data_IF_970104148222
#
_entry.id   IF_970104148222
#
_cell.length_a   1.000
_cell.length_b   1.000
_cell.length_c   1.000
_cell.angle_alpha   90.00
_cell.angle_beta   90.00
_cell.angle_gamma   90.00
#
_symmetry.space_group_name_H-M   'P 1'
#
loop_
_entity.id
_entity.type
_entity.pdbx_description
1 polymer ?
#
# COMPACT_ATOMS: atom_id res chain seq x y z
N UNK A 1 10.39 3.01 7.13
CA UNK A 1 9.59 4.05 6.31
C UNK A 1 8.27 3.00 6.10
N UNK A 2 7.27 3.19 6.20
CA UNK A 2 5.96 2.21 6.06
C UNK A 2 5.26 2.65 5.21
N UNK A 3 4.26 1.85 3.93
CA UNK A 3 3.78 1.60 2.92
C UNK A 3 2.18 1.26 2.67
N UNK A 4 1.18 1.50 2.69
CA UNK A 4 0.05 0.49 2.97
C UNK A 4 0.12 0.03 1.83
N UNK A 5 0.20 -1.28 1.67
CA UNK A 5 -0.07 -2.17 0.83
C UNK A 5 -1.41 -2.99 0.16
N UNK A 6 -1.90 -3.84 -0.60
CA UNK A 6 -2.87 -4.07 -1.22
C UNK A 6 -3.62 -5.29 -0.46
N UNK A 7 -4.70 -5.12 -0.72
CA UNK A 7 -5.79 -6.19 -0.06
C UNK A 7 -5.39 -7.74 -1.06
N UNK A 8 -5.70 -8.58 -0.38
CA UNK A 8 -5.34 -9.54 -1.62
C UNK A 8 -6.80 -10.49 -1.98
N UNK A 9 -7.98 -9.60 -2.15
CA UNK A 9 -9.03 -10.29 -2.63
C UNK A 9 -9.27 -10.87 -4.20
N UNK A 10 -8.40 -10.12 -4.71
CA UNK A 10 -7.96 -10.55 -6.55
C UNK A 10 -6.60 -10.20 -6.79
N UNK A 11 -6.11 -10.39 -8.17
CA UNK A 11 -4.91 -9.99 -9.22
C UNK A 11 -4.98 -8.56 -8.98
N UNK A 12 -3.81 -7.89 -8.14
CA UNK A 12 -3.27 -6.34 -8.12
C UNK A 12 -3.45 -5.98 -9.63
N UNK A 13 -4.56 -4.71 -9.66
CA UNK A 13 -4.14 -3.53 -10.73
C UNK A 13 -3.60 -2.81 -11.27
N UNK A 14 -2.99 -2.11 -12.05
CA UNK A 14 -2.05 -1.12 -12.22
C UNK A 14 -1.96 -0.26 -11.29
N UNK A 15 -2.88 0.47 -11.09
CA UNK A 15 -3.15 1.54 -9.88
C UNK A 15 -2.70 1.01 -8.68
N UNK A 16 -2.69 -0.65 -8.58
CA UNK A 16 -2.35 -0.65 -7.07
C UNK A 16 -0.15 -0.95 -7.15
N UNK A 17 -0.37 -1.17 -8.56
CA UNK A 17 1.29 -1.33 -8.68
C UNK A 17 2.16 -0.02 -8.32
N UNK A 18 1.90 0.80 -8.93
CA UNK A 18 2.09 2.45 -8.46
C UNK A 18 2.97 2.74 -7.33
N UNK A 19 1.83 2.57 -5.91
CA UNK A 19 2.48 2.73 -4.51
C UNK A 19 3.53 1.81 -4.38
N UNK A 20 3.76 1.03 -4.98
CA UNK A 20 4.87 -0.27 -4.34
C UNK A 20 6.14 0.38 -5.04
N UNK A 21 5.99 0.32 -6.63
CA UNK A 21 7.09 1.16 -7.78
C UNK A 21 7.99 2.37 -7.21
N UNK A 22 6.55 3.34 -6.50
CA UNK A 22 7.38 4.43 -5.84
C UNK A 22 7.85 4.61 -4.54
N UNK A 23 7.30 3.46 -3.86
CA UNK A 23 7.64 3.21 -1.80
C UNK A 23 9.07 2.78 -2.50
N UNK A 24 9.39 1.27 -3.68
CA UNK A 24 11.23 0.55 -4.02
C UNK A 24 11.94 1.70 -4.62
N UNK A 25 11.46 2.93 -5.18
CA UNK A 25 11.86 4.15 -5.30
C UNK A 25 12.74 4.71 -4.69
N UNK A 26 11.36 5.40 -3.99
CA UNK A 26 12.26 6.01 -2.56
C UNK A 26 13.33 5.62 -1.51
N UNK A 27 13.03 4.35 -1.71
CA UNK A 27 14.11 3.65 -0.65
C UNK A 27 15.41 3.46 -1.32
N UNK A 28 15.22 3.07 -2.76
CA UNK A 28 16.32 3.04 -3.34
C UNK A 28 17.43 4.55 -3.40
N UNK A 29 16.41 6.26 -3.17
CA UNK A 29 16.64 7.11 -3.75
C UNK A 29 17.01 7.85 -1.76
N UNK A 30 16.52 7.35 -0.86
CA UNK A 30 17.28 7.30 0.51
C UNK A 30 18.68 6.84 0.59
N UNK A 31 18.38 5.88 0.15
CA UNK A 31 19.97 4.55 -0.17
C UNK A 31 21.32 5.22 -0.77
N UNK A 32 20.84 6.14 -1.60
CA UNK A 32 21.86 7.09 -2.44
C UNK A 32 21.97 7.72 -2.27
N UNK A 33 21.53 8.41 -0.90
CA UNK A 33 21.45 9.39 -0.35
C UNK A 33 22.95 9.04 1.46
N UNK A 34 22.41 7.33 1.50
CA UNK A 34 23.58 7.48 2.54
C UNK A 34 22.61 6.41 3.87
N UNK A 35 21.44 7.09 3.53
CA UNK A 35 20.45 6.46 4.49
C UNK A 35 20.63 4.75 4.85
N UNK A 36 20.76 4.40 6.04
CA UNK A 36 20.05 3.10 6.22
C UNK A 36 18.20 3.06 6.08
N UNK A 37 17.92 2.29 5.17
CA UNK A 37 16.28 2.47 4.99
C UNK A 37 15.92 0.84 5.44
N UNK A 38 14.71 1.06 6.21
CA UNK A 38 13.90 -0.28 6.51
C UNK A 38 12.40 0.21 6.02
N UNK A 39 12.07 -0.47 4.90
CA UNK A 39 10.98 -0.39 4.20
C UNK A 39 9.93 -1.74 4.76
N UNK A 40 8.96 -1.11 5.47
CA UNK A 40 8.04 -2.15 5.69
C UNK A 40 6.67 -1.96 4.70
N UNK A 41 6.05 -2.79 4.25
CA UNK A 41 4.68 -2.46 3.20
C UNK A 41 4.02 -3.87 3.90
N UNK A 42 2.81 -4.10 4.16
CA UNK A 42 1.63 -5.20 4.51
C UNK A 42 1.27 -5.50 3.34
N UNK A 43 0.38 -6.88 3.62
CA UNK A 43 -0.50 -7.54 2.95
C UNK A 43 -1.84 -7.55 3.56
N UNK A 44 -2.79 -7.02 3.17
CA UNK A 44 -4.22 -6.93 4.06
C UNK A 44 -4.87 -8.26 3.76
N UNK A 45 -4.46 -9.63 4.46
CA UNK A 45 -5.09 -10.89 4.03
C UNK A 45 -6.16 -10.98 4.60
N UNK A 46 -6.84 -10.09 5.60
CA UNK A 46 -7.87 -11.01 6.00
C UNK A 46 -9.12 -9.48 5.68
N UNK A 47 -10.09 -9.42 5.06
CA UNK A 47 -10.89 -7.86 4.66
C UNK A 47 -11.91 -8.59 4.62
N UNK A 48 -13.23 -8.32 4.36
CA UNK A 48 -14.73 -8.51 4.03
C UNK A 48 -14.75 -8.47 2.45
N UNK A 49 -14.16 -7.82 1.76
CA UNK A 49 -13.93 -8.60 0.58
C UNK A 49 -13.47 -9.89 -0.36
N UNK A 50 -12.48 -10.07 0.91
CA UNK A 50 -11.59 -11.55 0.79
C UNK A 50 -12.65 -12.63 1.42
N UNK A 51 -13.53 -12.40 2.73
CA UNK A 51 -14.25 -13.12 3.20
C UNK A 51 -15.81 -13.64 1.99
N UNK A 52 -16.06 -12.18 1.68
CA UNK A 52 -17.32 -12.40 0.25
C UNK A 52 -16.83 -12.94 -1.18
N UNK A 53 -15.26 -12.91 -1.15
CA UNK A 53 -14.81 -14.06 -2.42
C UNK A 53 -14.71 -15.60 -1.88
N UNK A 54 -14.18 -16.30 -0.77
CA UNK A 54 -14.41 -16.81 -0.41
C UNK A 54 -15.36 -17.92 -0.57
N UNK A 55 -16.38 -17.18 -0.03
CA UNK A 55 -18.10 -17.45 0.19
C UNK A 55 -18.70 -17.65 -1.26
N UNK A 56 -18.23 -16.57 -1.72
CA UNK A 56 -18.65 -17.01 -3.55
C UNK A 56 -17.98 -18.23 -4.17
N UNK A 57 -16.53 -18.12 -3.62
CA UNK A 57 -15.90 -19.46 -4.59
C UNK A 57 -16.05 -20.83 -3.98
N UNK A 58 -16.94 -21.21 -2.80
CA UNK A 58 -16.89 -21.95 -2.04
C UNK A 58 -15.80 -22.60 -1.48
N UNK A 59 -14.62 -21.70 -1.42
CA UNK A 59 -13.12 -21.73 -0.22
C UNK A 59 -12.96 -21.06 0.96
N UNK A 60 -12.02 -21.28 1.87
CA UNK A 60 -11.72 -20.65 3.27
C UNK A 60 -11.45 -19.21 2.24
N UNK A 61 -11.46 -18.10 3.28
CA UNK A 61 -10.58 -16.93 2.72
C UNK A 61 -9.57 -16.87 2.89
N UNK A 62 -8.30 -17.42 3.91
CA UNK A 62 -7.38 -17.76 4.05
C UNK A 62 -6.56 -18.33 2.43
N UNK A 63 -7.05 -19.12 1.78
CA UNK A 63 -7.26 -19.51 0.48
C UNK A 63 -7.26 -18.60 -0.58
N UNK A 64 -7.99 -17.78 -0.28
CA UNK A 64 -8.21 -16.55 -1.20
C UNK A 64 -6.94 -15.92 -1.07
N UNK A 65 -6.70 -15.32 0.11
CA UNK A 65 -6.10 -14.38 0.67
C UNK A 65 -4.24 -15.11 -0.15
N UNK A 66 -3.96 -16.45 0.54
CA UNK A 66 -2.82 -16.98 0.00
C UNK A 66 -2.27 -17.39 -1.03
N UNK A 67 -3.54 -17.42 -2.11
CA UNK A 67 -3.48 -17.10 -3.52
C UNK A 67 -2.70 -16.01 -4.27
N UNK A 68 -4.08 -14.84 -3.89
CA UNK A 68 -3.76 -13.75 -4.52
C UNK A 68 -2.35 -12.70 -3.32
N UNK A 69 -2.11 -13.27 -2.43
CA UNK A 69 -1.03 -12.54 -1.88
C UNK A 69 0.27 -13.37 -2.65
N UNK A 70 0.09 -14.27 -3.12
CA UNK A 70 0.86 -14.98 -4.06
C UNK A 70 1.46 -14.49 -5.51
N UNK A 71 -0.04 -14.09 -5.98
CA UNK A 71 0.13 -13.65 -7.23
C UNK A 71 0.67 -12.18 -7.03
N UNK A 72 0.15 -11.01 -6.09
CA UNK A 72 0.81 -10.56 -6.05
C UNK A 72 1.99 -9.80 -6.00
N UNK A 73 2.85 -10.93 -4.98
CA UNK A 73 4.39 -10.87 -5.04
C UNK A 73 5.09 -11.23 -6.72
N UNK A 74 4.17 -12.21 -7.36
CA UNK A 74 5.09 -13.09 -8.91
C UNK A 74 4.27 -11.97 -9.34
N UNK A 75 3.52 -11.00 -9.43
CA UNK A 75 3.52 -9.70 -10.53
C UNK A 75 4.29 -8.32 -10.08
N UNK A 76 4.27 -8.29 -8.70
CA UNK A 76 5.58 -7.10 -8.55
C UNK A 76 7.20 -7.50 -8.58
N UNK A 77 7.21 -8.60 -8.69
CA UNK A 77 8.77 -9.28 -8.98
C UNK A 77 9.37 -9.27 -10.24
N UNK A 78 8.32 -9.36 -11.06
CA UNK A 78 8.26 -9.07 -12.62
C UNK A 78 9.02 -7.71 -12.69
N UNK A 79 8.83 -6.50 -11.84
CA UNK A 79 9.23 -5.43 -11.78
C UNK A 79 10.94 -5.49 -11.77
N UNK A 80 11.07 -6.23 -11.22
CA UNK A 80 12.70 -6.29 -11.02
C UNK A 80 13.22 -5.25 -9.84
N UNK A 81 12.15 -4.61 -9.01
CA UNK A 81 12.45 -3.64 -8.03
C UNK A 81 13.22 -4.35 -7.02
N UNK A 82 12.94 -5.68 -6.52
CA UNK A 82 13.23 -6.15 -5.01
C UNK A 82 11.65 -6.14 -4.60
N UNK A 83 11.96 -6.50 -2.79
CA UNK A 83 11.11 -6.59 -1.93
C UNK A 83 11.33 -5.71 -1.23
N UNK A 84 10.00 -5.25 -0.09
CA UNK A 84 10.16 -4.54 1.09
C UNK A 84 11.25 -5.38 2.18
N UNK A 85 11.73 -4.36 2.87
CA UNK A 85 12.49 -5.24 3.84
C UNK A 85 11.73 -6.13 5.00
N UNK A 86 10.55 -5.97 5.12
CA UNK A 86 9.46 -7.13 5.76
C UNK A 86 8.04 -6.65 5.11
N UNK A 87 7.53 -7.85 5.22
CA UNK A 87 6.25 -8.05 4.45
C UNK A 87 5.29 -8.94 5.14
N UNK A 88 4.97 -7.95 6.12
CA UNK A 88 3.59 -8.40 7.30
C UNK A 88 2.49 -8.89 6.48
N UNK A 89 1.83 -9.76 7.04
CA UNK A 89 0.20 -10.13 6.74
C UNK A 89 -0.25 -9.87 8.06
N UNK A 90 -1.71 -9.12 7.99
CA UNK A 90 -2.83 -8.55 8.99
C UNK A 90 -3.04 -9.73 10.38
N UNK A 91 -3.46 -11.04 9.63
CA UNK A 91 -3.81 -12.00 9.82
C UNK A 91 -2.67 -12.63 11.38
N UNK A 92 -0.97 -12.44 11.08
CA UNK A 92 0.20 -12.80 11.58
C UNK A 92 0.41 -11.77 13.16
N UNK A 93 -0.69 -10.22 13.22
CA UNK A 93 -0.12 -9.32 13.74
C UNK A 93 -2.10 -9.39 14.69
N UNK A 94 -2.59 -10.47 14.72
CA UNK A 94 -3.56 -9.95 15.54
C UNK A 94 -3.52 -10.10 16.73
N UNK A 95 -2.32 -10.78 17.84
CA UNK A 95 -2.16 -10.44 19.32
C UNK A 95 -1.52 -8.43 19.36
N UNK A 96 -1.12 -7.83 18.44
CA UNK A 96 -0.39 -6.59 18.56
C UNK A 96 -1.84 -5.61 18.16
N UNK A 97 -2.79 -6.09 17.54
CA UNK A 97 -3.94 -5.38 17.18
C UNK A 97 -4.84 -5.31 18.62
N UNK A 98 -4.74 -6.58 18.91
CA UNK A 98 -5.95 -6.76 20.34
C UNK A 98 -5.03 -6.02 21.41
N UNK A 99 -3.91 -5.69 21.25
CA UNK A 99 -3.15 -5.40 22.56
C UNK A 99 -3.48 -3.69 21.87
N UNK A 100 -3.00 -2.92 20.49
CA UNK A 100 -3.17 -1.44 20.66
C UNK A 100 -5.21 -1.15 21.11
N UNK A 101 -5.37 -1.98 20.86
CA UNK A 101 -7.00 -1.31 20.98
C UNK A 101 -7.40 -1.58 22.13
N UNK A 102 -6.72 -2.48 23.17
CA UNK A 102 -6.28 -2.49 24.67
C UNK A 102 -6.24 -1.25 25.21
N UNK A 103 -5.30 -0.68 24.82
CA UNK A 103 -4.06 0.77 25.02
C UNK A 103 -4.88 1.88 24.79
N UNK A 104 -6.32 1.83 23.43
CA UNK A 104 -7.35 3.07 23.14
C UNK A 104 -8.82 2.76 24.22
N UNK A 105 -8.97 1.47 24.24
CA UNK A 105 -10.37 1.48 25.56
C UNK A 105 -9.68 1.75 26.80
N UNK A 106 -8.33 1.52 27.18
CA UNK A 106 -7.92 1.68 28.55
C UNK A 106 -7.83 3.53 28.53
N UNK A 107 -7.63 4.51 27.07
CA UNK A 107 -7.39 5.79 27.78
C UNK A 107 -8.57 6.30 26.92
N UNK A 108 -9.48 5.51 26.97
CA UNK A 108 -11.28 6.13 26.60
C UNK A 108 -11.09 6.29 25.40
N UNK A 109 -10.45 6.35 24.13
CA UNK A 109 -10.55 6.50 22.72
C UNK A 109 -11.04 5.25 21.81
N UNK A 110 -11.55 4.32 22.57
CA UNK A 110 -12.30 3.06 21.92
C UNK A 110 -13.54 2.76 23.39
N UNK A 111 -14.50 2.18 22.57
CA UNK A 111 -15.95 1.45 23.48
C UNK A 111 -16.22 0.43 22.81
N UNK A 112 -16.78 -0.10 23.21
CA UNK A 112 -17.41 -1.64 23.23
C UNK A 112 -18.43 -1.63 22.90
N UNK A 113 -19.72 -1.63 21.22
CA UNK A 113 -20.77 -1.81 21.40
C UNK A 113 -21.11 -3.00 21.16
N UNK A 114 -22.26 -4.43 21.89
CA UNK A 114 -22.27 -5.73 21.75
C UNK A 114 -20.62 -6.51 21.45
N UNK A 115 -20.54 -7.09 20.65
CA UNK A 115 -19.41 -7.44 20.09
C UNK A 115 -18.03 -6.90 19.11
N UNK A 116 -18.63 -5.78 18.64
CA UNK A 116 -17.70 -5.04 17.76
C UNK A 116 -16.72 -4.01 18.93
N UNK A 117 -16.12 -3.28 18.49
CA UNK A 117 -15.18 -2.56 19.56
C UNK A 117 -15.20 -1.21 17.83
N UNK A 118 -15.42 0.37 19.00
CA UNK A 118 -15.16 1.48 17.89
C UNK A 118 -14.60 2.42 18.91
N UNK A 119 -13.35 3.05 17.33
CA UNK A 119 -13.31 4.14 18.41
C UNK A 119 -13.71 5.26 18.11
N UNK A 120 -13.64 5.98 19.33
CA UNK A 120 -14.56 7.37 19.73
C UNK A 120 -14.12 8.70 18.95
N UNK A 121 -14.43 8.88 17.62
CA UNK A 121 -13.60 9.73 17.41
C UNK A 121 -13.51 11.13 17.55
N UNK A 122 -15.15 11.72 18.49
CA UNK A 122 -14.91 13.14 19.44
C UNK A 122 -13.73 12.74 20.67
N UNK A 123 -13.53 11.85 20.87
CA UNK A 123 -12.21 11.55 22.43
C UNK A 123 -11.03 12.13 21.69
N UNK A 124 -10.89 12.18 20.35
CA UNK A 124 -9.11 13.04 19.52
C UNK A 124 -9.46 13.83 18.78
N UNK A 125 -9.32 14.93 19.57
CA UNK A 125 -9.43 16.59 19.16
C UNK A 125 -8.66 17.38 17.61
N UNK A 126 -7.80 16.42 17.55
CA UNK A 126 -6.65 16.16 16.58
C UNK A 126 -7.82 16.05 14.98
N UNK A 127 -8.94 15.20 14.89
CA UNK A 127 -9.26 14.25 13.80
C UNK A 127 -9.09 15.16 12.88
N UNK A 128 -8.85 14.53 11.75
CA UNK A 128 -9.34 15.57 10.60
C UNK A 128 -7.83 16.30 9.75
N UNK A 129 -6.33 16.34 10.63
CA UNK A 129 -5.39 16.65 10.52
C UNK A 129 -5.32 16.49 9.22
N UNK A 130 -4.92 15.44 8.95
CA UNK A 130 -3.89 14.76 7.58
C UNK A 130 -4.83 15.48 6.16
N UNK A 131 -5.85 15.14 6.30
CA UNK A 131 -6.69 15.32 5.43
C UNK A 131 -7.61 17.04 5.12
N UNK A 132 -7.46 17.43 6.13
CA UNK A 132 -7.74 18.88 6.48
C UNK A 132 -9.21 19.06 6.66
N UNK A 133 -10.18 17.79 6.16
CA UNK A 133 -11.53 18.01 6.64
C UNK A 133 -11.95 18.33 8.25
N UNK A 134 -13.08 19.44 8.14
CA UNK A 134 -13.64 19.52 9.75
C UNK A 134 -14.83 18.39 9.97
N UNK A 135 -14.26 17.81 11.45
CA UNK A 135 -15.04 16.93 11.66
C UNK A 135 -16.92 17.39 11.47
N UNK A 136 -16.70 18.85 11.40
CA UNK A 136 -18.78 19.30 11.26
C UNK A 136 -19.01 18.85 10.09
N UNK A 137 -18.12 18.96 9.05
CA UNK A 137 -18.38 18.98 7.64
C UNK A 137 -18.99 17.22 7.54
N UNK A 138 -18.05 16.61 7.65
CA UNK A 138 -18.06 14.93 7.51
C UNK A 138 -19.57 14.59 8.89
N UNK A 139 -19.84 14.80 9.60
CA UNK A 139 -21.08 14.43 10.23
C UNK A 139 -22.71 14.54 9.32
N UNK A 140 -22.36 16.03 8.57
CA UNK A 140 -23.54 15.93 7.72
C UNK A 140 -23.54 15.19 6.90
N UNK A 141 -22.37 14.41 6.08
CA UNK A 141 -22.58 13.91 5.15
C UNK A 141 -22.41 12.04 5.17
N UNK A 142 -21.90 12.03 6.48
CA UNK A 142 -22.21 10.73 7.24
C UNK A 142 -23.45 10.01 7.78
N UNK A 143 -23.98 8.93 7.09
CA UNK A 143 -25.27 8.29 7.52
C UNK A 143 -24.65 6.96 7.89
N UNK A 144 -25.58 6.08 9.49
CA UNK A 144 -25.20 5.42 10.21
C UNK A 144 -26.07 4.00 9.34
N UNK A 145 -25.13 3.23 8.99
CA UNK A 145 -25.86 1.85 8.22
C UNK A 145 -26.73 1.25 9.64
N UNK A 146 -27.59 0.87 9.40
CA UNK A 146 -28.55 0.35 10.38
C UNK A 146 -28.23 -0.90 10.84
N UNK A 147 -27.37 -1.26 10.88
CA UNK A 147 -26.65 -2.31 11.38
C UNK A 147 -25.84 -1.82 11.94
N UNK A 148 -25.34 -0.93 11.96
CA UNK A 148 -24.05 -0.25 13.08
C UNK A 148 -24.59 -0.16 14.44
N UNK A 149 -23.98 -0.09 15.39
CA UNK A 149 -23.33 -0.05 16.43
C UNK A 149 -23.04 1.11 16.97
N UNK A 150 -22.40 1.98 16.26
CA UNK A 150 -21.55 2.98 16.78
C UNK A 150 -22.83 3.97 17.48
N UNK A 151 -21.76 4.54 18.12
CA UNK A 151 -22.32 6.12 18.78
C UNK A 151 -22.48 7.31 17.91
N UNK A 152 -21.75 7.69 17.33
CA UNK A 152 -21.32 8.60 16.53
C UNK A 152 -21.10 7.79 15.14
N UNK A 153 -21.61 8.90 13.60
CA UNK A 153 -21.87 8.31 12.41
C UNK A 153 -20.01 8.59 12.13
N UNK A 154 -19.11 9.02 12.57
CA UNK A 154 -17.61 9.11 12.17
C UNK A 154 -16.93 7.82 13.14
N UNK A 155 -17.37 7.27 14.34
CA UNK A 155 -17.00 6.02 14.46
C UNK A 155 -17.30 5.11 13.90
N UNK A 156 -15.26 4.39 13.85
CA UNK A 156 -14.88 3.58 12.79
C UNK A 156 -14.57 2.47 13.82
N UNK A 157 -14.64 0.73 13.32
CA UNK A 157 -14.52 -0.53 13.82
C UNK A 157 -12.92 -0.63 13.91
N UNK A 158 -12.42 -0.51 15.27
CA UNK A 158 -11.37 -1.34 15.13
C UNK A 158 -11.63 -2.59 15.69
N UNK A 159 -12.52 -3.32 16.14
CA UNK A 159 -12.91 -4.87 15.71
C UNK A 159 -14.03 -5.19 15.28
N UNK A 160 -14.20 -6.09 14.77
CA UNK A 160 -15.46 -6.53 14.23
C UNK A 160 -16.05 -8.20 14.88
N UNK A 161 -17.03 -7.87 15.47
CA UNK A 161 -17.53 -9.67 15.81
C UNK A 161 -17.96 -9.86 15.14
N UNK A 162 -17.59 -11.47 14.84
CA UNK A 162 -17.64 -12.42 13.76
C UNK A 162 -18.96 -12.69 13.61
N UNK A 163 -19.58 -12.57 12.74
CA UNK A 163 -20.54 -13.68 11.89
C UNK A 163 -20.13 -15.14 11.73
N UNK A 164 -21.40 -15.77 11.57
CA UNK A 164 -21.37 -17.06 11.00
C UNK A 164 -20.53 -17.03 10.09
N UNK A 165 -19.94 -18.73 9.67
CA UNK A 165 -18.67 -18.77 8.93
C UNK A 165 -17.82 -18.22 8.26
N UNK A 166 -17.70 -16.48 9.53
CA UNK A 166 -16.46 -15.73 9.20
C UNK A 166 -15.21 -16.10 9.90
N UNK A 167 -14.00 -16.10 9.41
CA UNK A 167 -12.55 -16.29 10.25
C UNK A 167 -13.28 -15.47 11.52
N UNK A 168 -12.59 -15.65 12.42
CA UNK A 168 -12.86 -15.42 13.91
C UNK A 168 -11.52 -15.73 14.46
N UNK A 169 -10.51 -14.58 15.69
CA UNK A 169 -9.89 -14.61 16.84
C UNK A 169 -10.31 -14.65 17.70
N UNK A 170 -9.98 -15.12 19.17
CA UNK A 170 -10.27 -14.97 20.29
C UNK A 170 -9.77 -13.61 20.73
N UNK A 171 -10.37 -12.60 21.60
CA UNK A 171 -10.39 -11.00 22.14
C UNK A 171 -10.94 -11.40 23.52
N UNK A 172 -10.80 -9.88 24.16
CA UNK A 172 -11.61 -9.74 25.49
C UNK A 172 -12.93 -9.50 25.10
N UNK A 173 -13.26 -9.15 23.64
CA UNK A 173 -14.23 -8.73 23.40
C UNK A 173 -15.50 -9.82 22.80
N UNK A 174 -14.87 -10.95 22.60
CA UNK A 174 -15.36 -12.21 21.94
C UNK A 174 -14.58 -12.44 20.47
N UNK A 175 -15.38 -13.70 19.90
CA UNK A 175 -14.45 -13.79 18.76
C UNK A 175 -14.99 -12.99 17.60
N UNK A 176 -14.20 -12.53 17.00
CA UNK A 176 -13.82 -11.63 15.83
C UNK A 176 -12.85 -11.45 14.98
N UNK A 177 -12.73 -10.36 14.15
CA UNK A 177 -11.46 -10.28 13.19
C UNK A 177 -11.06 -8.41 13.57
N UNK A 178 -10.01 -8.00 13.29
CA UNK A 178 -9.76 -7.07 12.97
C UNK A 178 -10.43 -5.57 11.89
N UNK A 179 -10.44 -4.17 12.35
CA UNK A 179 -11.15 -3.40 11.07
C UNK A 179 -9.68 -3.28 10.64
N UNK A 180 -10.07 -2.52 9.15
CA UNK A 180 -9.11 -2.19 8.05
C UNK A 180 -7.81 -1.65 8.46
N UNK A 181 -8.56 -0.34 9.08
CA UNK A 181 -7.18 0.65 10.11
C UNK A 181 -6.25 0.08 10.81
N UNK A 182 -7.00 -0.70 12.03
CA UNK A 182 -6.42 -0.70 13.28
C UNK A 182 -4.96 -2.02 12.68
N UNK A 183 -5.04 -3.14 11.76
CA UNK A 183 -3.85 -3.60 11.24
C UNK A 183 -2.55 -2.52 10.75
N UNK A 184 -2.73 -1.70 10.28
CA UNK A 184 -1.47 -0.93 9.53
C UNK A 184 -1.35 0.26 11.08
N UNK A 185 -2.19 0.55 11.64
CA UNK A 185 -0.90 0.82 12.95
C UNK A 185 -0.28 0.16 13.73
N UNK A 186 -0.93 -1.50 14.06
CA UNK A 186 -0.22 -2.40 14.84
C UNK A 186 1.23 -2.89 14.10
N UNK A 187 0.82 -2.91 12.81
CA UNK A 187 2.02 -3.49 11.79
C UNK A 187 3.00 -2.43 12.16
N UNK A 188 3.22 -1.22 11.60
CA UNK A 188 3.82 -0.18 11.62
C UNK A 188 4.40 -0.03 12.51
N UNK A 189 4.14 0.33 14.19
CA UNK A 189 4.84 0.48 15.01
C UNK A 189 5.04 -0.73 15.64
N UNK A 190 4.58 -2.20 15.54
CA UNK A 190 5.73 -3.20 15.98
C UNK A 190 7.14 -2.98 15.17
N UNK A 191 7.02 -2.68 13.94
CA UNK A 191 8.45 -3.30 13.32
C UNK A 191 9.75 -1.38 13.13
N UNK A 192 8.65 -0.37 13.28
CA UNK A 192 9.44 1.08 13.20
C UNK A 192 9.11 1.61 14.49
N UNK A 193 8.54 1.12 15.35
CA UNK A 193 8.06 2.27 16.80
C UNK A 193 7.40 3.68 15.96
N UNK A 194 6.93 4.33 17.48
CA UNK A 194 6.71 5.25 17.38
C UNK A 194 7.39 6.49 16.50
N UNK A 195 6.94 7.22 15.66
CA UNK A 195 7.66 8.78 15.65
C UNK A 195 7.98 8.03 14.73
N UNK A 196 8.14 6.78 13.87
CA UNK A 196 9.27 6.71 12.73
C UNK A 196 8.85 7.74 10.92
N UNK A 197 10.30 7.60 10.50
CA UNK A 197 10.01 8.72 9.51
C UNK A 197 8.94 9.21 8.44
N UNK A 198 8.70 8.00 7.27
CA UNK A 198 8.07 8.30 6.43
C UNK A 198 6.66 7.05 6.86
N UNK A 199 5.81 7.56 6.29
CA UNK A 199 4.26 6.88 6.23
C UNK A 199 3.86 7.00 4.89
N UNK A 200 3.44 6.23 3.93
CA UNK A 200 3.04 6.24 2.22
C UNK A 200 2.10 5.45 1.84
N UNK A 201 1.45 5.85 0.64
CA UNK A 201 0.28 4.88 0.48
C UNK A 201 -0.28 6.01 -0.72
N UNK A 202 -1.39 5.41 -1.51
CA UNK A 202 -2.32 6.13 -2.71
C UNK A 202 -2.85 7.40 -1.52
N UNK A 203 -3.01 8.70 -2.76
CA UNK A 203 -3.91 9.71 -2.23
C UNK A 203 -5.07 9.24 -2.17
N UNK A 204 -6.11 8.27 -1.79
CA UNK A 204 -7.27 8.14 -1.65
C UNK A 204 -7.45 7.42 -0.08
N UNK A 205 -6.07 6.69 0.12
CA UNK A 205 -6.05 6.46 1.63
C UNK A 205 -5.75 7.42 2.31
N UNK A 206 -5.23 9.01 2.48
CA UNK A 206 -5.43 10.23 2.97
C UNK A 206 -6.27 10.35 4.21
N UNK A 207 -8.05 9.50 3.45
CA UNK A 207 -8.86 9.33 4.45
C UNK A 207 -10.13 8.71 3.59
N UNK A 208 -10.13 7.79 4.42
CA UNK A 208 -10.32 7.68 5.81
C UNK A 208 -9.07 7.24 6.22
N UNK A 209 -8.27 5.97 5.62
CA UNK A 209 -7.23 5.24 6.08
C UNK A 209 -6.47 5.97 6.85
N UNK A 210 -5.84 6.42 6.45
CA UNK A 210 -4.25 7.26 7.49
C UNK A 210 -4.73 8.01 8.30
N UNK A 211 -5.50 8.80 7.78
CA UNK A 211 -6.31 9.70 9.47
C UNK A 211 -6.92 9.22 10.12
N UNK A 212 -7.19 7.43 10.28
CA UNK A 212 -7.58 6.84 11.39
C UNK A 212 -6.50 6.14 12.12
N UNK A 213 -5.55 5.83 10.96
CA UNK A 213 -4.08 5.05 11.67
C UNK A 213 -4.09 6.40 12.52
N UNK A 214 -3.34 7.53 12.45
CA UNK A 214 -2.92 8.51 13.03
C UNK A 214 -4.25 9.00 14.74
N UNK A 215 -4.75 8.76 14.30
CA UNK A 215 -6.17 8.93 15.65
C UNK A 215 -5.81 7.55 16.44
N UNK A 216 -5.91 6.09 16.03
CA UNK A 216 -5.67 4.90 16.83
C UNK A 216 -3.91 4.74 17.36
N UNK A 217 -2.94 5.69 16.52
CA UNK A 217 -1.79 5.32 17.07
C UNK A 217 -1.48 6.72 18.09
N UNK A 218 -1.53 7.56 17.51
CA UNK A 218 -1.26 8.91 18.89
C UNK A 218 -2.38 8.55 19.90
N UNK A 219 -3.57 7.90 19.55
CA UNK A 219 -4.63 7.75 20.47
C UNK A 219 -3.97 7.09 22.24
N UNK A 220 -3.53 5.97 21.01
CA UNK A 220 -2.67 4.94 22.57
C UNK A 220 -1.47 4.93 22.56
N UNK A 221 -0.54 6.02 22.15
CA UNK A 221 0.73 5.89 22.28
C UNK A 221 0.51 7.51 23.27
N UNK A 222 0.13 8.40 22.78
CA UNK A 222 -0.18 10.20 23.70
C UNK A 222 1.45 10.80 22.79
N UNK A 223 1.98 10.39 21.79
CA UNK A 223 2.84 10.96 21.26
C UNK A 223 2.40 10.56 19.83
N UNK A 224 3.53 11.14 19.06
CA UNK A 224 3.52 11.36 17.31
C UNK A 224 3.55 10.29 17.08
N UNK A 225 3.02 9.91 15.74
CA UNK A 225 2.65 8.81 14.76
C UNK A 225 4.15 8.59 13.78
N UNK A 226 3.84 9.60 13.33
CA UNK A 226 4.63 9.74 11.78
C UNK A 226 5.31 10.73 11.75
N UNK A 227 6.42 10.99 11.17
CA UNK A 227 7.26 12.30 10.84
C UNK A 227 6.48 12.76 9.60
N UNK A 228 6.58 12.21 8.34
CA UNK A 228 6.54 12.68 6.83
C UNK A 228 5.07 11.62 6.37
N UNK A 229 4.22 12.65 5.64
CA UNK A 229 3.22 11.71 5.18
C UNK A 229 3.61 12.01 3.33
N UNK A 230 3.93 10.46 3.05
CA UNK A 230 3.99 10.70 1.13
C UNK A 230 2.90 9.76 0.42
N UNK A 231 1.92 10.52 -0.19
CA UNK A 231 0.83 10.38 -0.80
C UNK A 231 0.87 10.55 -2.77
N UNK A 232 0.80 9.09 -3.23
CA UNK A 232 1.01 9.26 -4.64
C UNK A 232 -0.31 9.51 -5.46
N UNK A 233 0.00 10.40 -6.28
CA UNK A 233 -1.55 11.00 -7.39
C UNK A 233 -2.07 9.57 -7.58
N UNK A 234 -3.01 9.98 -8.10
CA UNK A 234 -4.13 9.12 -8.28
C UNK A 234 -3.79 8.16 -10.29
N UNK A 235 -3.87 7.20 -10.42
CA UNK A 235 -4.30 7.16 -11.97
C UNK A 235 -5.71 6.63 -12.48
N UNK A 236 -5.30 7.59 -13.40
CA UNK A 236 -6.72 7.82 -14.27
C UNK A 236 -6.67 6.70 -15.43
N UNK A 237 -7.12 5.78 -15.40
CA UNK A 237 -7.62 4.82 -16.41
C UNK A 237 -8.05 5.67 -17.52
N UNK A 238 -7.51 6.43 -18.94
CA UNK A 238 -8.62 6.61 -20.10
C UNK A 238 -9.04 5.52 -21.04
N UNK A 239 -10.21 5.33 -21.92
CA UNK A 239 -10.45 4.48 -21.96
C UNK A 239 -9.63 3.18 -23.04
N UNK A 240 -8.91 2.44 -22.27
CA UNK A 240 -8.61 1.30 -22.91
C UNK A 240 -9.60 0.66 -23.46
N UNK A 241 -10.02 0.71 -24.81
CA UNK A 241 -10.32 -0.61 -25.23
C UNK A 241 -10.20 -1.57 -25.97
N UNK A 242 -9.28 -2.42 -24.60
CA UNK A 242 -8.66 -3.87 -24.93
C UNK A 242 -10.56 -5.03 -24.16
N UNK A 243 -10.23 -5.41 -25.55
CA UNK A 243 -11.48 -6.57 -25.91
C UNK A 243 -12.29 -7.50 -24.34
N UNK A 244 -13.54 -6.79 -24.22
CA UNK A 244 -14.37 -8.18 -23.73
C UNK A 244 -13.56 -8.93 -22.66
N UNK A 245 -14.40 -8.41 -21.42
CA UNK A 245 -15.53 -8.66 -20.50
C UNK A 245 -14.92 -8.29 -19.06
N UNK A 246 -16.00 -7.78 -18.29
CA UNK A 246 -16.10 -7.36 -17.28
C UNK A 246 -14.75 -6.10 -16.64
N UNK A 247 -15.19 -5.58 -16.84
CA UNK A 247 -14.65 -3.61 -16.05
C UNK A 247 -13.33 -3.35 -16.19
N UNK A 248 -13.24 -2.12 -16.35
CA UNK A 248 -12.18 -0.83 -16.90
C UNK A 248 -10.82 -1.74 -16.02
N UNK A 249 -10.81 -2.41 -15.49
CA UNK A 249 -9.21 -2.55 -14.55
C UNK A 249 -8.40 -3.61 -15.14
N UNK A 250 -7.63 -2.88 -15.74
CA UNK A 250 -6.33 -3.51 -16.51
C UNK A 250 -5.16 -4.00 -15.38
N UNK A 251 -5.48 -5.34 -15.38
CA UNK A 251 -4.51 -5.95 -13.88
C UNK A 251 -2.92 -5.72 -14.50
N UNK A 252 -1.96 -5.57 -13.45
CA UNK A 252 -0.04 -5.63 -13.67
C UNK A 252 -0.11 -6.51 -14.80
N UNK A 253 -0.50 -8.09 -14.46
CA UNK A 253 -0.12 -9.31 -14.82
C UNK A 253 -0.19 -8.46 -16.72
N UNK A 254 -1.81 -8.27 -17.38
CA UNK A 254 -2.05 -7.87 -18.07
C UNK A 254 -0.97 -6.92 -19.28
N UNK A 255 -0.56 -6.27 -18.29
CA UNK A 255 0.26 -5.16 -18.73
C UNK A 255 1.83 -5.46 -18.60
N UNK A 256 2.12 -6.53 -18.10
CA UNK A 256 3.50 -6.76 -18.31
C UNK A 256 3.56 -7.59 -19.66
N UNK A 257 2.55 -8.23 -19.59
CA UNK A 257 2.25 -10.09 -20.73
C UNK A 257 2.38 -8.92 -22.13
N UNK A 258 2.32 -7.63 -22.10
CA UNK A 258 2.02 -7.17 -23.27
C UNK A 258 3.62 -5.79 -23.20
N UNK A 259 3.90 -5.36 -22.14
CA UNK A 259 5.05 -4.45 -21.98
C UNK A 259 5.65 -4.51 -21.47
N UNK A 260 7.26 -4.29 -21.64
CA UNK A 260 8.44 -4.52 -20.76
C UNK A 260 8.04 -3.76 -19.02
N UNK A 261 8.57 -4.28 -18.20
CA UNK A 261 8.27 -3.45 -16.80
C UNK A 261 9.19 -2.52 -16.64
N UNK A 262 10.52 -2.03 -17.72
CA UNK A 262 11.15 -0.57 -17.22
C UNK A 262 9.99 -0.24 -18.15
N UNK A 263 9.61 0.10 -18.78
CA UNK A 263 8.72 0.67 -19.93
C UNK A 263 7.03 1.24 -18.42
N UNK A 264 6.23 0.27 -17.74
CA UNK A 264 5.62 0.55 -16.47
C UNK A 264 6.46 1.00 -15.91
N UNK A 265 7.53 1.30 -15.41
CA UNK A 265 8.27 1.54 -14.25
C UNK A 265 8.16 3.36 -14.42
N UNK A 266 9.10 3.53 -16.54
CA UNK A 266 9.23 5.06 -16.77
C UNK A 266 7.58 5.62 -16.61
N UNK A 267 6.72 4.75 -17.22
CA UNK A 267 5.29 5.66 -17.10
C UNK A 267 5.06 6.19 -15.77
N UNK A 268 5.53 5.26 -14.91
CA UNK A 268 4.86 5.90 -13.29
C UNK A 268 6.04 7.26 -13.33
N UNK A 269 7.54 6.81 -13.34
CA UNK A 269 8.31 7.95 -12.96
C UNK A 269 8.61 8.94 -14.07
N UNK A 270 7.83 9.37 -15.13
CA UNK A 270 7.77 10.17 -16.26
C UNK A 270 6.90 11.46 -15.39
N UNK A 271 6.34 11.58 -14.59
CA UNK A 271 5.87 12.92 -13.72
C UNK A 271 6.02 12.42 -12.26
N UNK A 272 6.51 13.59 -11.39
CA UNK A 272 6.00 13.54 -10.61
C UNK A 272 4.95 12.76 -9.59
N UNK A 273 5.52 11.55 -8.38
CA UNK A 273 4.82 11.41 -8.11
C UNK A 273 3.51 11.73 -7.59
N UNK A 274 3.47 12.59 -6.63
CA UNK A 274 1.99 13.37 -6.67
C UNK A 274 1.34 13.72 -7.62
N UNK A 275 1.56 13.79 -8.75
CA UNK A 275 0.89 14.41 -9.70
C UNK A 275 -0.40 13.36 -10.01
N UNK A 276 -1.93 13.57 -10.31
CA UNK A 276 -2.74 12.16 -10.99
C UNK A 276 -1.74 11.77 -12.49
N UNK A 277 -2.06 10.81 -12.34
CA UNK A 277 -1.47 10.17 -13.79
C UNK A 277 -2.39 9.42 -14.86
N UNK A 278 -2.54 9.83 -15.94
CA UNK A 278 -3.41 9.17 -17.43
C UNK A 278 -2.44 8.29 -17.99
N UNK A 279 -3.46 7.21 -17.49
CA UNK A 279 -3.05 6.20 -18.07
C UNK A 279 -3.42 5.50 -19.16
N UNK A 280 -2.41 5.05 -19.91
CA UNK A 280 -3.25 4.67 -21.40
C UNK A 280 -1.96 4.02 -22.24
N UNK A 281 -2.62 3.13 -23.68
CA UNK A 281 -1.89 2.49 -24.21
C UNK A 281 -0.68 2.98 -24.58
N UNK A 282 -1.26 4.23 -25.20
CA UNK A 282 -0.16 5.36 -26.07
C UNK A 282 0.98 5.42 -25.01
N UNK A 283 0.89 6.60 -23.51
CA UNK A 283 1.84 6.41 -22.56
C UNK A 283 2.32 5.66 -22.15
N UNK A 284 2.22 3.84 -22.73
CA UNK A 284 2.64 2.69 -22.66
C UNK A 284 3.99 2.78 -23.94
N UNK A 285 3.63 3.07 -24.77
CA UNK A 285 4.11 2.54 -26.69
C UNK A 285 5.29 3.83 -26.34
N UNK A 286 4.78 4.99 -25.83
CA UNK A 286 6.02 6.12 -26.09
C UNK A 286 7.33 5.61 -24.74
N UNK A 287 6.22 5.07 -23.92
CA UNK A 287 7.92 4.85 -23.24
C UNK A 287 8.75 3.75 -22.64
N UNK A 288 7.92 2.52 -23.87
CA UNK A 288 8.82 1.43 -24.31
C UNK A 288 9.86 2.19 -25.55
N UNK A 289 9.56 3.28 -26.27
CA UNK A 289 10.66 3.62 -27.03
C UNK A 289 11.46 4.66 -26.65
N UNK A 290 11.06 4.82 -25.42
CA UNK A 290 12.19 5.96 -24.35
C UNK A 290 12.74 5.10 -23.35
N UNK A 291 12.75 3.61 -23.30
CA UNK A 291 13.37 3.08 -22.47
C UNK A 291 14.46 2.11 -24.13
N UNK A 292 14.06 1.78 -25.07
CA UNK A 292 14.53 1.34 -26.28
C UNK A 292 15.44 2.24 -26.55
N UNK A 293 15.77 3.45 -26.36
CA UNK A 293 16.75 4.54 -26.69
C UNK A 293 17.68 4.69 -26.07
N UNK A 294 17.44 3.98 -24.02
CA UNK A 294 18.67 4.30 -23.17
C UNK A 294 19.26 2.67 -23.63
N UNK A 295 18.50 1.47 -23.47
CA UNK A 295 19.02 0.63 -23.84
C UNK A 295 20.13 0.55 -24.81
N UNK A 296 19.79 0.80 -26.18
CA UNK A 296 20.66 0.75 -27.43
C UNK A 296 21.46 1.38 -27.12
N UNK A 297 21.66 3.10 -26.10
CA UNK A 297 22.60 3.75 -26.13
C UNK A 297 23.94 2.28 -24.83
N UNK A 298 23.59 1.90 -24.05
CA UNK A 298 24.19 0.76 -23.15
C UNK A 298 24.85 0.14 -24.19
N UNK A 299 23.74 -0.52 -25.31
CA UNK A 299 23.89 -1.75 -26.12
C UNK A 299 25.39 -1.04 -27.17
N UNK A 300 25.56 -0.22 -27.17
CA UNK A 300 26.64 0.75 -28.36
C UNK A 300 27.59 0.98 -27.78
N UNK A 301 27.69 1.35 -26.26
CA UNK A 301 28.83 1.45 -24.98
C UNK A 301 29.11 -0.09 -24.67
N UNK A 302 28.38 -1.10 -24.98
CA UNK A 302 28.97 -2.17 -24.41
C UNK A 302 29.73 -2.58 -25.94
N UNK A 303 29.21 -2.80 -27.00
CA UNK A 303 29.72 -3.00 -28.35
C UNK A 303 31.09 -2.34 -28.61
N UNK A 304 31.10 -1.28 -28.02
CA UNK A 304 32.64 -0.32 -27.92
C UNK A 304 33.64 -0.87 -27.32
N UNK A 305 33.25 -0.64 -26.27
CA UNK A 305 34.24 -1.72 -24.97
C UNK A 305 34.85 -3.11 -25.56
N UNK A 306 33.91 -3.74 -26.74
CA UNK A 306 34.68 -5.14 -26.84
C UNK A 306 35.20 -4.82 -28.09
N UNK A 307 35.20 -4.64 -28.92
CA UNK A 307 35.57 -3.51 -29.83
C UNK A 307 36.95 -2.98 -30.01
N UNK A 308 37.19 -2.32 -28.84
CA UNK A 308 38.44 -2.04 -28.34
C UNK A 308 39.67 -2.76 -27.50
N UNK A 309 39.09 -3.48 -27.56
CA UNK A 309 39.92 -5.20 -26.58
C UNK A 309 40.33 -6.06 -27.86
N UNK A 310 40.35 -5.77 -29.19
CA UNK A 310 40.83 -6.30 -29.92
C UNK A 310 41.83 -6.09 -30.84
N UNK A 311 42.11 -4.87 -30.65
CA UNK A 311 43.46 -3.89 -31.51
C UNK A 311 44.39 -3.48 -30.07
N UNK A 312 44.79 -4.90 -29.66
CA UNK A 312 46.42 -4.59 -29.00
C UNK A 312 47.25 -4.33 -30.22
N UNK A 313 48.23 -3.07 -29.57
CA UNK A 313 49.19 -2.50 -30.51
C UNK A 313 49.62 -0.83 -30.20
N UNK A 314 50.08 -0.76 -28.90
CA UNK A 314 50.87 0.07 -28.52
C UNK A 314 50.63 1.58 -28.77
N UNK A 315 49.74 2.63 -27.74
CA UNK A 315 50.45 3.75 -27.98
C UNK A 315 50.69 4.27 -26.50
N UNK A 316 51.62 4.55 -26.28
CA UNK A 316 52.34 4.69 -25.02
C UNK A 316 52.07 5.86 -24.11
N UNK A 317 51.12 5.74 -23.12
CA UNK A 317 50.65 7.05 -22.18
C UNK A 317 52.06 7.10 -21.35
N UNK A 318 52.81 8.58 -21.85
CA UNK A 318 53.32 8.94 -20.42
C UNK A 318 52.86 9.73 -20.12
N UNK A 319 52.33 9.48 -18.55
CA UNK A 319 52.23 10.64 -17.48
C UNK A 319 53.35 11.66 -17.41
N UNK A 320 53.29 12.98 -16.60
CA UNK A 320 51.71 13.23 -15.50
C UNK A 320 51.70 14.62 -15.95
N UNK A 321 49.94 15.29 -15.49
CA UNK A 321 49.77 16.52 -14.46
C UNK A 321 48.50 16.51 -14.35
#
# INVERSE_FOLDING_TARGET
MYFCGPTVYNYVHVGNARPFVVSMVAKRYFESLGYRVTLVENITDIDDRIIQKGIAEGRPASAVAAEFAQAYRDDTDRLGLGRPDIEPLATEHVADIIALIESLVKRSHAYQAGSDVYFNVASYPAYGRLSKQQVGEMRHGARIDVEEKKADPLDFALWKGAKSGEPAWDSPWGPGRPGWHIECSAMSLKYLGAGFDIHGGGRDLIFPHHENEIAQAEGALGQPFVRFWMHNGMLNLTEVKMSKSLGNILTLRDVLDKYRPEALIAAFLGSHYRSPLEFSAELLAETEQQVDRLRNVFRELADAAVGTGSEGGAADIGAPL
#
